data_IF_002310668807
#
_entry.id   IF_002310668807
#
_cell.length_a   1.000
_cell.length_b   1.000
_cell.length_c   1.000
_cell.angle_alpha   90.00
_cell.angle_beta   90.00
_cell.angle_gamma   90.00
#
_symmetry.space_group_name_H-M   'P 1'
#
loop_
_entity.id
_entity.type
_entity.pdbx_description
1 polymer ?
#
# COMPACT_ATOMS: atom_id res chain seq x y z
N UNK A 1 -47.36 -26.58 4.05
CA UNK A 1 -46.21 -27.52 3.19
C UNK A 1 -45.11 -26.43 2.92
N UNK A 2 -43.92 -26.30 4.02
CA UNK A 2 -42.58 -25.98 3.29
C UNK A 2 -41.66 -26.82 2.79
N UNK A 3 -41.50 -26.57 1.44
CA UNK A 3 -39.91 -27.52 0.95
C UNK A 3 -39.03 -26.89 0.69
N UNK A 4 -37.97 -26.91 1.83
CA UNK A 4 -36.53 -26.73 1.38
C UNK A 4 -36.23 -26.63 -0.23
N UNK A 5 -35.20 -25.97 -0.49
CA UNK A 5 -34.31 -25.37 -1.00
C UNK A 5 -33.41 -24.23 -0.54
N UNK A 6 -32.60 -24.06 0.03
CA UNK A 6 -30.98 -24.22 -0.01
C UNK A 6 -30.56 -23.85 -1.43
N UNK A 7 -29.08 -22.91 -1.09
CA UNK A 7 -28.01 -22.95 -1.84
C UNK A 7 -28.04 -22.19 -2.73
N UNK A 8 -27.30 -20.98 -3.34
CA UNK A 8 -26.28 -20.64 -2.99
C UNK A 8 -25.86 -19.09 -3.32
N UNK A 9 -24.96 -18.49 -2.39
CA UNK A 9 -23.97 -17.57 -2.24
C UNK A 9 -23.20 -17.71 -4.06
N UNK A 10 -23.32 -16.87 -4.94
CA UNK A 10 -22.37 -16.32 -6.05
C UNK A 10 -21.49 -15.07 -6.05
N UNK A 11 -20.96 -14.82 -4.95
CA UNK A 11 -19.75 -14.09 -4.74
C UNK A 11 -18.93 -14.88 -5.68
N UNK A 12 -18.60 -14.78 -6.47
CA UNK A 12 -17.67 -15.33 -7.61
C UNK A 12 -16.13 -15.52 -6.72
N UNK A 13 -15.80 -16.31 -6.74
CA UNK A 13 -14.08 -16.67 -6.41
C UNK A 13 -13.59 -15.67 -7.20
N UNK A 14 -12.79 -15.08 -7.33
CA UNK A 14 -11.18 -14.39 -7.89
C UNK A 14 -10.19 -15.32 -7.47
N UNK A 15 -9.92 -16.35 -8.92
CA UNK A 15 -8.39 -17.02 -7.90
C UNK A 15 -8.01 -16.73 -7.45
N UNK A 16 -6.97 -16.68 -6.31
CA UNK A 16 -5.92 -17.16 -5.60
C UNK A 16 -4.72 -17.79 -6.42
N UNK A 17 -3.76 -17.00 -7.06
CA UNK A 17 -2.52 -17.03 -7.39
C UNK A 17 -1.86 -16.73 -6.19
N UNK A 18 -0.49 -17.19 -5.36
CA UNK A 18 0.05 -16.82 -4.29
C UNK A 18 0.19 -15.52 -4.48
N UNK A 19 -0.61 -14.83 -3.30
CA UNK A 19 -0.59 -13.80 -2.50
C UNK A 19 0.41 -13.14 -2.60
N UNK A 20 1.25 -12.63 -3.76
CA UNK A 20 2.51 -11.48 -3.76
C UNK A 20 1.68 -10.29 -3.75
N UNK A 21 2.06 -9.85 -1.96
CA UNK A 21 1.47 -8.21 -1.66
C UNK A 21 1.92 -7.81 -3.09
N UNK A 22 0.52 -7.85 -3.99
CA UNK A 22 0.45 -6.65 -5.20
C UNK A 22 1.38 -5.85 -4.41
N UNK A 23 1.88 -5.40 -6.36
CA UNK A 23 2.67 -4.41 -6.32
C UNK A 23 2.54 -2.99 -5.28
N UNK A 24 1.08 -2.60 -5.48
CA UNK A 24 -0.01 -1.68 -5.20
C UNK A 24 0.16 -2.16 -3.57
N UNK A 25 0.02 -3.24 -2.97
CA UNK A 25 0.18 -3.47 -1.78
C UNK A 25 1.43 -2.93 -0.98
N UNK A 26 2.22 -3.44 -1.50
CA UNK A 26 3.97 -2.53 -0.90
C UNK A 26 3.55 -1.15 -1.07
N UNK A 27 3.25 -0.80 -1.98
CA UNK A 27 3.05 0.76 -2.47
C UNK A 27 2.21 1.24 -1.54
N UNK A 28 1.07 0.92 -0.99
CA UNK A 28 0.20 1.42 -0.27
C UNK A 28 0.71 1.53 1.04
N UNK A 29 1.50 0.65 1.66
CA UNK A 29 2.14 0.55 2.84
C UNK A 29 3.43 1.30 2.81
N UNK A 30 3.81 1.95 1.97
CA UNK A 30 5.24 3.25 1.88
C UNK A 30 4.06 4.52 2.12
N UNK A 31 3.18 4.21 1.06
CA UNK A 31 1.98 5.61 1.23
C UNK A 31 1.60 5.65 2.69
N UNK A 32 0.80 4.59 3.48
CA UNK A 32 0.50 5.00 4.85
C UNK A 32 1.50 5.06 5.29
N UNK A 33 2.99 4.21 5.52
CA UNK A 33 3.87 5.23 6.27
C UNK A 33 4.53 6.49 6.31
N UNK A 34 4.08 6.92 5.37
CA UNK A 34 4.78 8.38 5.12
C UNK A 34 4.06 9.40 5.11
N UNK A 35 2.50 9.04 4.80
CA UNK A 35 1.55 10.31 5.56
C UNK A 35 1.78 10.69 6.89
N UNK A 36 1.91 10.22 7.90
CA UNK A 36 2.45 10.67 9.07
C UNK A 36 3.63 11.24 9.41
N UNK A 37 4.27 11.39 8.53
CA UNK A 37 5.71 12.20 8.42
C UNK A 37 5.79 13.14 7.50
N UNK A 38 4.38 13.17 6.07
CA UNK A 38 4.54 14.62 5.60
C UNK A 38 3.38 14.96 6.68
N UNK A 39 2.45 14.68 6.77
CA UNK A 39 1.73 15.40 8.34
C UNK A 39 1.80 15.89 9.09
N UNK A 40 3.60 15.78 9.99
CA UNK A 40 4.04 16.16 10.79
C UNK A 40 5.49 17.21 10.06
N UNK A 41 5.88 16.90 9.04
CA UNK A 41 6.98 17.69 8.52
C UNK A 41 6.85 18.41 8.04
N UNK A 42 5.82 18.29 7.26
CA UNK A 42 5.45 18.81 5.77
C UNK A 42 6.14 17.79 4.37
N UNK A 43 5.60 18.62 3.48
CA UNK A 43 5.96 18.14 1.97
C UNK A 43 7.43 18.07 1.64
N UNK A 44 7.92 19.15 2.11
CA UNK A 44 9.35 19.41 1.84
C UNK A 44 10.93 18.67 2.96
N UNK A 45 10.07 18.50 4.19
CA UNK A 45 11.18 18.04 5.30
C UNK A 45 11.30 15.94 6.08
N UNK A 46 10.06 16.01 5.32
CA UNK A 46 10.19 14.46 5.57
C UNK A 46 11.41 13.55 4.86
N UNK A 47 11.64 12.81 5.75
CA UNK A 47 12.68 11.63 5.88
C UNK A 47 12.28 10.73 5.00
N UNK A 48 13.21 10.02 3.99
CA UNK A 48 12.98 8.96 3.21
C UNK A 48 13.50 7.67 3.67
N UNK A 49 14.20 7.92 4.80
CA UNK A 49 14.64 6.64 5.68
C UNK A 49 13.42 6.38 6.50
N UNK A 50 13.09 7.13 6.99
CA UNK A 50 12.28 7.49 8.31
C UNK A 50 11.09 6.40 7.31
N UNK A 51 10.49 6.72 6.09
CA UNK A 51 9.56 6.21 5.44
C UNK A 51 9.74 4.61 5.23
N UNK A 52 11.24 4.74 4.99
CA UNK A 52 11.70 2.94 4.94
C UNK A 52 11.41 2.17 6.00
N UNK A 53 12.18 2.74 7.14
CA UNK A 53 11.91 2.30 8.44
C UNK A 53 10.55 1.88 9.01
N UNK A 54 9.72 2.95 9.14
CA UNK A 54 8.40 2.75 9.38
C UNK A 54 7.60 1.55 8.16
N UNK A 55 8.00 2.14 6.98
CA UNK A 55 7.07 0.61 6.44
C UNK A 55 7.98 -0.81 6.28
N UNK A 56 8.90 -1.06 7.16
CA UNK A 56 9.61 -2.21 7.08
C UNK A 56 10.66 -2.65 5.94
N UNK A 57 11.03 -1.62 5.11
CA UNK A 57 11.60 -1.65 3.81
C UNK A 57 12.48 -0.85 4.01
N UNK A 58 13.66 -2.02 2.78
CA UNK A 58 14.90 -1.33 2.80
C UNK A 58 14.93 -0.04 1.88
N UNK A 59 16.03 0.85 2.13
CA UNK A 59 15.90 2.39 0.96
C UNK A 59 15.86 1.66 -0.59
N UNK A 60 16.76 0.60 -0.61
CA UNK A 60 16.56 0.44 -1.84
C UNK A 60 15.26 -0.27 -2.87
N UNK A 61 14.65 -0.99 -1.86
CA UNK A 61 13.30 -1.69 -2.11
C UNK A 61 12.21 -0.15 -2.04
N UNK A 62 12.37 1.33 -0.97
CA UNK A 62 11.61 2.13 -1.48
C UNK A 62 11.52 2.91 -2.64
N UNK A 63 13.35 2.52 -2.93
CA UNK A 63 13.67 3.69 -4.51
C UNK A 63 13.05 2.97 -5.57
N UNK A 64 13.19 1.53 -5.11
CA UNK A 64 12.63 0.28 -6.32
C UNK A 64 10.75 0.99 -6.76
N UNK A 65 10.20 1.30 -5.71
CA UNK A 65 8.93 1.54 -5.69
C UNK A 65 8.48 3.29 -6.34
N UNK A 66 9.41 3.76 -6.00
CA UNK A 66 9.42 5.31 -6.04
C UNK A 66 10.53 6.08 -6.50
N UNK A 67 10.83 5.72 -7.81
CA UNK A 67 12.60 6.39 -8.37
C UNK A 67 12.59 7.83 -7.90
N UNK A 68 11.82 8.78 -8.02
CA UNK A 68 11.98 10.11 -7.68
C UNK A 68 11.70 9.86 -6.45
N UNK A 69 12.10 9.01 -5.31
CA UNK A 69 11.83 9.72 -4.00
C UNK A 69 11.22 10.19 -3.33
N UNK A 70 11.03 11.08 -2.80
CA UNK A 70 10.20 12.51 -2.20
C UNK A 70 8.87 12.77 -3.08
N UNK A 71 9.32 12.75 -4.35
CA UNK A 71 8.37 13.73 -5.34
C UNK A 71 7.40 12.59 -5.64
N UNK A 72 7.80 11.32 -5.99
CA UNK A 72 6.86 10.59 -6.11
C UNK A 72 5.77 9.85 -5.04
N UNK A 73 6.44 9.78 -3.39
CA UNK A 73 5.86 9.71 -2.17
C UNK A 73 4.78 10.88 -1.90
N UNK A 74 5.04 12.28 -2.23
CA UNK A 74 4.22 13.31 -2.30
C UNK A 74 3.20 12.60 -3.13
N UNK A 75 3.11 12.80 -4.51
CA UNK A 75 2.13 12.75 -5.36
C UNK A 75 1.21 11.84 -4.83
N UNK A 76 1.89 10.29 -4.55
CA UNK A 76 1.38 8.90 -4.13
C UNK A 76 0.50 9.70 -2.65
N UNK A 77 0.84 10.28 -2.01
CA UNK A 77 0.05 10.73 -0.31
C UNK A 77 -0.93 11.97 -0.53
N UNK A 78 -0.93 12.66 -2.13
CA UNK A 78 -1.69 13.57 -2.63
C UNK A 78 -2.69 13.23 -3.65
N UNK A 79 -2.97 12.23 -4.14
CA UNK A 79 -3.37 11.38 -5.02
C UNK A 79 -4.76 10.56 -3.79
#
# INVERSE_FOLDING_TARGET
MPTTSADNLTASPVTRGPRRLSKDARRAQLIAAAMPLVARSGFSDFSLDEVAERADVTRNLLYHYFPDGRNDIVRAVAE
#
